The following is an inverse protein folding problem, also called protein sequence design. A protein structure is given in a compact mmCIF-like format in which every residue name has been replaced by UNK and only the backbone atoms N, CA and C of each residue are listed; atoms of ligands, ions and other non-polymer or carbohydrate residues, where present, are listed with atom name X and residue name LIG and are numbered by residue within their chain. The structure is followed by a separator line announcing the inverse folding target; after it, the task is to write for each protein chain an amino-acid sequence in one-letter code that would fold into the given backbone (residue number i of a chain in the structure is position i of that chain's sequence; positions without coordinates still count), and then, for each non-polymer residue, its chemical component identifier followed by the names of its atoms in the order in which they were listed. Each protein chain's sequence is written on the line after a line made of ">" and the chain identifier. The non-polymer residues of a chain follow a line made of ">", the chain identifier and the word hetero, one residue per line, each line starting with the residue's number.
data_IF_284823985464
#
_entry.id   IF_284823985464
#
_cell.length_a   1.000
_cell.length_b   1.000
_cell.length_c   1.000
_cell.angle_alpha   90.00
_cell.angle_beta   90.00
_cell.angle_gamma   90.00
#
_symmetry.space_group_name_H-M   'P 1'
#
loop_
_entity.id
_entity.type
_entity.pdbx_description
1 polymer ?
#
# COMPACT_ATOMS: atom_id res chain seq x y z
N UNK A 1 17.15 -10.27 5.62
CA UNK A 1 17.37 -9.66 4.61
C UNK A 1 17.90 -8.27 4.18
N UNK A 2 19.27 -8.80 3.89
CA UNK A 2 20.56 -7.60 3.35
C UNK A 2 19.73 -6.76 2.41
N UNK A 3 18.77 -5.78 2.78
CA UNK A 3 18.52 -5.07 1.64
C UNK A 3 19.62 -4.53 0.96
N UNK A 4 20.58 -4.72 0.02
CA UNK A 4 21.66 -3.90 -0.30
C UNK A 4 21.17 -2.52 -0.32
N UNK A 5 21.99 -1.73 0.47
CA UNK A 5 21.65 -0.14 0.52
C UNK A 5 22.11 0.37 -1.09
N UNK A 6 22.05 0.05 -2.30
CA UNK A 6 22.26 0.60 -3.26
C UNK A 6 21.23 1.70 -3.00
N UNK A 7 21.50 2.85 -2.49
CA UNK A 7 20.74 4.31 -2.86
C UNK A 7 20.53 4.28 -4.39
N UNK A 8 19.71 3.58 -5.15
CA UNK A 8 19.48 4.13 -6.60
C UNK A 8 19.17 5.68 -6.13
N UNK A 9 20.42 7.17 -6.82
CA UNK A 9 20.24 7.86 -6.58
C UNK A 9 19.03 8.57 -8.02
N UNK A 10 17.90 8.84 -7.63
CA UNK A 10 17.28 9.34 -8.29
C UNK A 10 18.01 10.52 -9.58
N UNK A 11 17.65 10.22 -10.81
CA UNK A 11 18.06 11.15 -11.73
C UNK A 11 17.09 11.93 -11.74
N UNK A 12 17.99 13.80 -12.34
CA UNK A 12 17.28 14.87 -12.03
C UNK A 12 16.03 14.44 -13.02
N UNK A 13 15.55 14.07 -13.90
CA UNK A 13 14.30 14.07 -14.82
C UNK A 13 13.13 13.47 -13.48
N UNK A 14 13.78 11.81 -13.03
CA UNK A 14 13.11 11.16 -12.20
C UNK A 14 12.19 12.12 -10.94
N UNK A 15 13.44 12.98 -10.26
CA UNK A 15 13.49 13.95 -9.16
C UNK A 15 12.26 15.07 -9.99
N UNK A 16 12.88 15.44 -10.98
CA UNK A 16 11.36 16.45 -11.56
C UNK A 16 10.13 16.02 -12.09
N UNK A 17 10.25 14.36 -12.14
CA UNK A 17 9.07 13.75 -12.50
C UNK A 17 8.38 13.47 -11.33
N UNK A 18 8.89 12.96 -10.17
CA UNK A 18 7.84 12.83 -8.81
C UNK A 18 7.60 15.00 -7.97
N UNK A 19 8.13 15.89 -8.19
CA UNK A 19 7.60 17.34 -8.47
C UNK A 19 6.89 17.56 -8.86
N UNK A 20 6.56 17.08 -10.04
CA UNK A 20 5.23 17.61 -10.75
C UNK A 20 3.86 16.61 -10.12
N UNK A 21 4.11 15.56 -9.92
CA UNK A 21 3.08 14.33 -9.85
C UNK A 21 3.22 14.95 -8.35
N UNK A 22 3.93 15.08 -7.21
CA UNK A 22 3.33 15.68 -5.79
C UNK A 22 2.57 17.24 -6.11
N UNK A 23 2.81 18.19 -6.68
CA UNK A 23 2.37 19.05 -7.28
C UNK A 23 0.95 19.11 -7.58
N UNK A 24 0.64 18.13 -8.67
CA UNK A 24 -0.29 17.76 -8.71
C UNK A 24 -1.63 17.51 -7.75
N UNK A 25 -0.97 16.97 -6.65
CA UNK A 25 -1.61 16.60 -5.29
C UNK A 25 -2.82 18.19 -4.99
N UNK A 26 -2.45 18.62 -4.97
CA UNK A 26 -3.25 20.32 -5.13
C UNK A 26 -4.57 20.01 -5.42
N UNK A 27 -5.11 19.86 -6.88
CA UNK A 27 -5.89 19.14 -7.55
C UNK A 27 -6.68 18.31 -6.96
N UNK A 28 -6.66 17.28 -5.79
CA UNK A 28 -6.68 16.21 -5.50
C UNK A 28 -7.92 16.81 -3.98
N UNK A 29 -9.36 16.76 -4.01
CA UNK A 29 -10.43 17.34 -3.26
C UNK A 29 -11.23 16.48 -2.90
N UNK A 30 -11.54 15.02 -3.50
CA UNK A 30 -12.14 14.20 -2.89
C UNK A 30 -11.83 12.85 -3.57
N UNK A 31 -12.58 11.85 -3.26
CA UNK A 31 -12.07 10.62 -3.73
C UNK A 31 -12.47 9.98 -4.91
N UNK A 32 -12.97 10.65 -5.55
CA UNK A 32 -13.25 10.47 -7.18
C UNK A 32 -11.57 11.44 -7.85
N UNK A 33 -11.66 12.12 -7.20
CA UNK A 33 -10.11 13.13 -8.00
C UNK A 33 -8.69 12.14 -7.38
N UNK A 34 -9.00 12.24 -6.63
CA UNK A 34 -7.79 10.97 -5.61
C UNK A 34 -7.79 9.71 -6.80
N UNK A 35 -8.82 9.32 -7.29
CA UNK A 35 -9.20 7.90 -7.54
C UNK A 35 -8.51 8.27 -9.17
N UNK A 36 -8.54 9.33 -9.70
CA UNK A 36 -8.36 9.63 -11.18
C UNK A 36 -6.78 9.98 -10.80
N UNK A 37 -6.22 10.50 -10.10
CA UNK A 37 -4.88 10.94 -9.94
C UNK A 37 -4.03 9.87 -9.70
N UNK A 38 -4.28 8.71 -8.94
CA UNK A 38 -3.49 7.50 -8.72
C UNK A 38 -3.42 6.71 -9.72
N UNK A 39 -4.72 6.38 -10.75
CA UNK A 39 -5.11 5.80 -11.79
C UNK A 39 -4.28 6.29 -13.15
N UNK A 40 -4.18 7.63 -13.19
CA UNK A 40 -3.49 7.83 -14.29
C UNK A 40 -2.07 8.68 -14.01
N UNK A 41 -1.90 9.81 -13.19
CA UNK A 41 -0.69 10.49 -12.88
C UNK A 41 0.36 9.77 -12.11
N UNK A 42 -0.06 8.97 -11.32
CA UNK A 42 0.63 8.31 -10.19
C UNK A 42 0.78 6.74 -10.68
N UNK A 43 0.00 6.19 -11.71
CA UNK A 43 0.39 5.01 -12.30
C UNK A 43 1.58 5.38 -13.72
N UNK A 44 1.47 6.45 -14.01
CA UNK A 44 2.63 6.94 -15.22
C UNK A 44 3.77 7.05 -14.48
N UNK A 45 3.75 7.55 -13.41
CA UNK A 45 5.13 7.41 -12.83
C UNK A 45 5.46 5.93 -11.85
N UNK A 46 5.07 5.36 -11.30
CA UNK A 46 5.04 4.19 -10.59
C UNK A 46 3.95 2.94 -11.44
N UNK A 47 4.59 2.50 -12.08
CA UNK A 47 3.91 1.72 -13.15
C UNK A 47 3.27 0.25 -12.10
N UNK A 48 1.72 0.07 -12.12
CA UNK A 48 1.45 -0.57 -11.11
C UNK A 48 0.44 -1.44 -11.78
N UNK A 49 -0.11 -2.65 -11.92
CA UNK A 49 -1.02 -3.25 -12.08
C UNK A 49 -3.03 -3.07 -11.35
N UNK A 50 -2.21 -2.97 -10.05
CA UNK A 50 -3.29 -3.03 -8.97
C UNK A 50 -2.83 -1.94 -7.78
N UNK A 51 -3.90 -0.81 -6.92
CA UNK A 51 -3.55 -0.37 -6.17
C UNK A 51 -4.54 -0.05 -5.23
N UNK A 52 -4.26 -0.41 -3.83
CA UNK A 52 -5.27 -0.06 -2.75
C UNK A 52 -4.76 0.91 -2.26
N UNK A 53 -5.82 2.01 -1.36
CA UNK A 53 -5.36 2.97 -0.81
C UNK A 53 -6.55 2.91 0.68
N UNK A 54 -5.83 2.47 2.32
CA UNK A 54 -6.39 2.77 3.45
C UNK A 54 -6.17 3.68 4.08
N UNK A 55 -7.24 4.41 4.55
CA UNK A 55 -7.32 4.77 5.41
C UNK A 55 -8.18 4.42 7.02
N UNK A 56 -7.55 5.05 7.87
CA UNK A 56 -8.24 3.93 9.02
C UNK A 56 -7.73 4.13 10.65
N UNK A 57 -8.35 3.56 11.37
CA UNK A 57 -7.64 3.84 13.15
C UNK A 57 -7.06 2.66 13.70
N UNK A 58 -5.79 2.74 14.21
CA UNK A 58 -5.23 1.38 15.38
C UNK A 58 -6.02 1.39 16.83
N UNK A 59 -6.52 0.53 17.04
CA UNK A 59 -6.35 0.19 18.39
C UNK A 59 -6.44 -1.65 18.69
N UNK A 60 -6.20 -1.90 20.51
CA UNK A 60 -6.27 -3.33 20.38
C UNK A 60 -5.98 -4.27 19.51
N UNK A 61 -5.18 -3.53 18.51
CA UNK A 61 -4.25 -5.15 17.92
C UNK A 61 -5.21 -4.95 16.48
N UNK A 62 -6.36 -4.00 16.40
CA UNK A 62 -6.98 -3.90 15.16
C UNK A 62 -7.21 -2.77 14.15
N UNK A 63 -7.02 -3.03 12.98
CA UNK A 63 -7.47 -1.58 12.06
C UNK A 63 -8.95 -1.32 11.60
N UNK A 64 -9.36 -0.45 12.10
CA UNK A 64 -10.39 -0.07 11.76
C UNK A 64 -11.03 0.80 10.52
N UNK A 65 -11.09 -0.25 9.19
CA UNK A 65 -10.85 0.86 7.42
C UNK A 65 -12.44 2.26 7.82
N UNK A 66 -11.63 3.32 7.78
CA UNK A 66 -12.99 4.24 7.75
C UNK A 66 -12.74 4.60 6.48
N UNK A 67 -11.68 4.93 5.32
CA UNK A 67 -12.22 4.68 4.07
C UNK A 67 -10.98 3.62 3.31
N UNK A 68 -11.32 3.39 1.56
CA UNK A 68 -10.55 1.98 1.12
C UNK A 68 -11.03 2.94 -0.17
N UNK A 69 -10.24 2.84 -0.95
CA UNK A 69 -9.66 2.80 -2.32
C UNK A 69 -8.91 1.62 -3.22
N UNK A 70 -10.25 1.52 -4.41
CA UNK A 70 -8.71 0.41 -5.29
C UNK A 70 -9.25 1.05 -6.58
N UNK A 71 -8.04 0.74 -7.02
CA UNK A 71 -7.76 0.97 -8.41
C UNK A 71 -7.64 -0.72 -9.22
N UNK A 72 -8.39 -0.67 -9.92
CA UNK A 72 -8.11 -2.30 -10.73
C UNK A 72 -8.21 -3.58 -9.53
N UNK A 73 -8.38 -3.05 -8.22
CA UNK A 73 -8.56 -4.56 -7.36
C UNK A 73 -9.79 -5.26 -7.30
N UNK A 74 -9.69 -6.27 -7.27
CA UNK A 74 -11.05 -7.00 -7.47
C UNK A 74 -11.80 -6.90 -5.97
N UNK A 75 -13.05 -6.73 -6.34
CA UNK A 75 -14.01 -6.28 -5.82
C UNK A 75 -14.20 -7.63 -4.57
N UNK A 76 -14.24 -8.42 -4.52
CA UNK A 76 -14.14 -9.55 -3.62
C UNK A 76 -12.82 -9.16 -2.64
N UNK A 77 -11.87 -8.65 -3.10
CA UNK A 77 -10.58 -8.72 -1.95
C UNK A 77 -10.93 -7.45 -1.22
N UNK A 78 -11.57 -6.42 -1.72
CA UNK A 78 -11.73 -5.05 -1.34
C UNK A 78 -13.02 -5.26 0.04
N UNK A 79 -13.57 -6.29 -0.49
CA UNK A 79 -15.33 -6.50 0.32
C UNK A 79 -14.62 -7.62 1.81
N UNK A 80 -13.82 -8.48 1.82
CA UNK A 80 -12.83 -8.64 3.23
C UNK A 80 -12.54 -7.85 3.61
N UNK A 81 -11.46 -7.01 3.28
CA UNK A 81 -11.21 -5.74 4.12
C UNK A 81 -12.32 -4.55 4.67
N UNK A 82 -12.75 -4.55 4.56
CA UNK A 82 -14.06 -3.22 4.19
C UNK A 82 -14.62 -3.54 5.61
N UNK A 83 -14.43 -3.88 7.06
CA UNK A 83 -14.90 -3.74 8.53
C UNK A 83 -13.52 -3.32 9.34
N UNK A 84 -13.09 -4.61 9.51
CA UNK A 84 -12.35 -4.57 10.50
C UNK A 84 -10.66 -5.52 10.06
N UNK A 85 -9.92 -5.43 10.25
CA UNK A 85 -8.89 -6.28 9.99
C UNK A 85 -7.56 -6.29 10.90
N UNK A 86 -8.25 -7.78 11.76
CA UNK A 86 -7.52 -8.51 12.96
C UNK A 86 -5.56 -8.27 12.45
N UNK A 87 -4.85 -7.02 13.09
CA UNK A 87 -3.57 -7.03 12.85
C UNK A 87 -2.44 -8.13 12.72
N UNK A 88 -2.76 -9.47 14.09
CA UNK A 88 -2.27 -10.53 13.74
C UNK A 88 -2.51 -11.93 12.59
N UNK A 89 -3.19 -11.24 11.56
CA UNK A 89 -3.70 -11.65 10.35
C UNK A 89 -3.16 -11.00 8.95
N UNK A 90 -2.21 -10.00 9.26
CA UNK A 90 -1.52 -9.09 7.93
C UNK A 90 0.23 -9.13 8.72
N UNK A 91 0.67 -9.92 8.53
CA UNK A 91 1.95 -10.31 9.01
C UNK A 91 2.84 -8.88 7.91
N UNK A 92 2.59 -8.39 6.59
CA UNK A 92 2.97 -7.08 6.07
C UNK A 92 2.80 -5.73 6.97
N UNK A 93 1.75 -5.93 7.11
CA UNK A 93 1.58 -4.79 7.72
C UNK A 93 1.74 -4.74 9.15
N UNK A 94 1.53 -5.69 9.89
CA UNK A 94 2.70 -5.83 11.54
C UNK A 94 3.97 -5.29 10.80
N UNK A 95 4.78 -5.96 10.11
CA UNK A 95 6.02 -5.61 9.79
C UNK A 95 6.27 -4.46 9.62
N UNK A 96 5.10 -3.43 8.68
CA UNK A 96 5.72 -2.16 8.62
C UNK A 96 5.34 -1.26 9.59
N UNK A 97 4.05 -1.72 10.82
CA UNK A 97 4.22 -0.82 11.72
C UNK A 97 5.29 -1.08 12.54
N UNK A 98 6.20 -1.92 12.51
CA UNK A 98 7.03 -2.56 13.45
C UNK A 98 8.53 -1.50 12.97
N UNK A 99 8.87 -1.19 11.89
CA UNK A 99 9.95 -0.95 11.48
C UNK A 99 9.65 0.35 10.16
N UNK A 100 8.37 0.72 9.91
CA UNK A 100 8.17 1.85 9.20
C UNK A 100 8.76 2.01 8.03
N UNK A 101 9.22 0.75 7.72
CA UNK A 101 9.78 0.84 5.96
C UNK A 101 8.79 0.19 5.03
N UNK A 102 8.90 0.58 3.73
CA UNK A 102 8.65 -0.24 2.44
C UNK A 102 8.34 -1.21 2.58
N UNK A 103 7.31 -2.47 2.36
CA UNK A 103 7.76 -3.79 2.57
C UNK A 103 7.28 -4.35 1.09
N UNK A 104 8.14 -5.25 0.56
CA UNK A 104 8.39 -5.59 -0.49
C UNK A 104 8.36 -7.13 -0.60
N UNK A 105 7.52 -7.36 -1.41
CA UNK A 105 7.16 -8.85 -1.48
C UNK A 105 7.14 -9.46 -3.08
N UNK A 106 7.94 -10.25 -2.66
CA UNK A 106 7.80 -11.63 -4.05
C UNK A 106 7.70 -12.59 -4.19
N UNK A 107 7.56 -13.21 -4.92
CA UNK A 107 7.14 -14.61 -5.20
C UNK A 107 8.03 -15.37 -4.21
N UNK A 108 9.23 -15.28 -4.47
CA UNK A 108 10.17 -15.64 -3.24
C UNK A 108 9.99 -15.69 -2.04
N UNK A 109 9.22 -14.51 -1.43
CA UNK A 109 9.23 -14.21 0.24
C UNK A 109 7.38 -15.26 0.60
N UNK A 110 6.96 -15.37 -0.34
CA UNK A 110 5.59 -15.79 0.39
C UNK A 110 5.30 -16.85 0.84
N UNK A 111 6.16 -17.64 1.23
CA UNK A 111 6.27 -18.60 2.37
C UNK A 111 6.95 -17.95 3.63
N UNK A 112 7.35 -17.13 3.34
CA UNK A 112 8.68 -16.44 4.71
C UNK A 112 7.66 -15.21 5.41
N UNK A 113 6.85 -14.38 4.48
CA UNK A 113 6.87 -13.27 4.64
C UNK A 113 5.55 -12.78 4.78
N UNK A 114 4.31 -13.96 4.41
CA UNK A 114 3.04 -13.76 4.95
C UNK A 114 2.29 -14.65 5.71
N UNK A 115 1.40 -14.25 6.33
CA UNK A 115 0.31 -15.41 7.11
C UNK A 115 -0.10 -15.84 5.86
N UNK A 116 -0.75 -17.04 6.92
CA UNK A 116 -1.71 -18.06 6.23
C UNK A 116 -2.66 -17.31 5.30
N UNK A 117 -3.55 -16.61 5.85
CA UNK A 117 -4.76 -15.75 5.07
C UNK A 117 -4.00 -14.57 3.87
N UNK A 118 -3.11 -14.50 3.96
CA UNK A 118 -2.36 -13.37 3.20
C UNK A 118 -1.73 -14.28 1.54
N UNK A 119 -1.47 -15.04 2.38
CA UNK A 119 -0.84 -16.17 1.06
C UNK A 119 -1.94 -16.71 0.49
N UNK A 120 -3.25 -17.23 0.76
CA UNK A 120 -4.69 -17.87 0.07
C UNK A 120 -5.11 -16.57 -0.26
N UNK A 121 -4.56 -15.65 -0.20
CA UNK A 121 -5.37 -13.77 -0.66
C UNK A 121 -4.44 -13.80 -2.11
N UNK A 122 -2.88 -13.60 -1.93
CA UNK A 122 -2.02 -13.64 -2.79
C UNK A 122 -1.81 -14.50 -4.10
N UNK A 123 -2.36 -15.80 -3.89
CA UNK A 123 -2.79 -16.88 -4.57
C UNK A 123 -4.54 -16.88 -5.59
N UNK A 124 -4.67 -16.41 -4.58
CA UNK A 124 -6.51 -16.52 -5.51
C UNK A 124 -6.48 -15.47 -6.18
N UNK A 125 -5.79 -14.53 -6.11
CA UNK A 125 -6.36 -13.61 -6.76
C UNK A 125 -5.04 -12.80 -7.27
N UNK A 126 -3.88 -13.71 -7.92
CA UNK A 126 -2.91 -13.50 -8.55
C UNK A 126 -2.10 -12.59 -8.48
N UNK A 127 -1.84 -12.14 -7.16
CA UNK A 127 -0.55 -11.32 -6.82
C UNK A 127 0.70 -11.67 -6.83
N UNK A 128 1.15 -11.43 -7.78
CA UNK A 128 2.81 -11.95 -7.84
C UNK A 128 3.91 -11.11 -6.93
N UNK A 129 3.87 -9.67 -7.10
CA UNK A 129 4.71 -8.65 -6.51
C UNK A 129 3.85 -7.98 -6.22
N UNK A 130 4.46 -7.15 -4.57
CA UNK A 130 3.38 -5.78 -4.32
C UNK A 130 4.42 -4.98 -3.34
N UNK A 131 4.46 -4.10 -3.27
CA UNK A 131 4.76 -3.09 -2.85
C UNK A 131 4.05 -2.22 -1.07
N UNK A 132 4.55 -2.35 -0.26
CA UNK A 132 3.44 -1.76 0.37
C UNK A 132 4.23 -0.51 1.56
N UNK A 133 3.19 0.54 1.64
CA UNK A 133 4.07 1.39 2.66
C UNK A 133 2.57 1.98 3.32
N UNK A 134 3.12 3.36 3.90
CA UNK A 134 2.26 4.12 4.78
C UNK A 134 2.52 5.45 5.25
N UNK A 135 1.91 5.81 6.07
CA UNK A 135 2.33 7.22 7.38
C UNK A 135 1.07 6.70 8.31
N UNK A 136 1.81 6.92 9.38
CA UNK A 136 1.01 7.08 10.92
C UNK A 136 1.32 8.33 11.73
N UNK A 137 0.08 8.52 12.22
CA UNK A 137 -0.16 10.04 12.90
C UNK A 137 1.37 9.91 14.02
N UNK A 138 1.46 10.61 14.89
CA UNK A 138 2.51 10.54 15.79
C UNK A 138 1.95 10.22 17.10
N UNK A 139 0.77 9.92 17.43
CA UNK A 139 0.23 9.02 18.38
C UNK A 139 -0.06 7.52 18.47
N UNK A 140 0.13 6.93 17.14
CA UNK A 140 -0.27 5.79 15.98
C UNK A 140 -1.40 5.38 16.42
N UNK A 141 -2.54 6.14 16.23
CA UNK A 141 -3.63 5.73 16.68
C UNK A 141 -4.60 5.96 15.42
N UNK A 142 -3.88 6.51 14.27
CA UNK A 142 -4.30 6.52 12.76
C UNK A 142 -3.45 6.69 11.54
N UNK A 143 -3.81 5.74 11.03
CA UNK A 143 -2.85 5.23 9.73
C UNK A 143 -3.24 5.61 8.12
N UNK A 144 -2.96 5.84 7.14
CA UNK A 144 -3.02 5.79 5.79
C UNK A 144 -1.98 4.74 5.50
N UNK A 145 -2.62 3.83 4.61
CA UNK A 145 -1.59 2.48 4.53
C UNK A 145 -2.04 2.72 2.61
N UNK A 146 -1.11 2.01 1.68
CA UNK A 146 -1.20 2.18 0.39
C UNK A 146 -0.39 0.56 0.11
N UNK A 147 -0.67 0.14 -0.81
CA UNK A 147 -0.13 -1.60 -1.42
C UNK A 147 -0.17 -1.07 -3.10
N UNK A 148 0.69 -1.43 -3.76
CA UNK A 148 0.30 -1.67 -5.56
C UNK A 148 1.51 -3.36 -5.47
N UNK A 149 0.42 -3.33 -6.73
CA UNK A 149 0.59 -5.01 -7.11
C UNK A 149 0.65 -4.64 -8.22
#
# INVERSE_FOLDING_TARGET
>A
MNIDRSITEFSPTEVNAFLELALQCDGVQDMDSFRRWCSKEVRAFLPFGMLIVATGRLTHGLLFVDNLLGVDYPVEFMQQILRRVPLNERKVIQTWLACRQPQIVTPADIETHLSELERFEFLSFDLRNFAAHGVINPTGTHASYFSFA
#
